data_IF_823302686832
#
_entry.id   IF_823302686832
#
_cell.length_a   1.000
_cell.length_b   1.000
_cell.length_c   1.000
_cell.angle_alpha   90.00
_cell.angle_beta   90.00
_cell.angle_gamma   90.00
#
_symmetry.space_group_name_H-M   'P 1'
#
loop_
_entity.id
_entity.type
_entity.pdbx_description
1 polymer ?
#
# COMPACT_ATOMS: atom_id res chain seq x y z
N UNK A 1 -24.68 -8.31 24.09
CA UNK A 1 -24.74 -7.64 22.72
C UNK A 1 -25.49 -6.36 23.11
N UNK A 2 -24.39 -5.14 22.57
CA UNK A 2 -24.94 -3.47 22.85
C UNK A 2 -25.68 -3.37 21.17
N UNK A 3 -26.69 -3.54 21.08
CA UNK A 3 -27.35 -2.86 19.87
C UNK A 3 -26.99 -1.36 19.69
N UNK A 4 -26.50 -1.26 18.64
CA UNK A 4 -26.33 0.87 18.44
C UNK A 4 -27.35 1.22 17.14
N UNK A 5 -28.43 0.26 17.23
CA UNK A 5 -29.19 0.81 16.68
C UNK A 5 -29.81 2.39 16.48
N UNK A 6 -29.25 3.19 15.70
CA UNK A 6 -29.49 4.34 15.29
C UNK A 6 -31.45 4.12 14.51
N UNK A 7 -32.22 4.00 14.58
CA UNK A 7 -33.40 3.99 14.09
C UNK A 7 -33.33 5.21 12.90
N UNK A 8 -32.98 4.28 11.96
CA UNK A 8 -33.11 5.29 10.45
C UNK A 8 -34.33 4.70 9.98
N UNK A 9 -35.30 5.32 10.35
CA UNK A 9 -36.71 5.52 9.77
C UNK A 9 -36.96 5.52 7.87
N UNK A 10 -35.68 6.51 7.17
CA UNK A 10 -35.59 6.09 6.02
C UNK A 10 -34.72 5.48 5.06
N UNK A 11 -33.32 3.99 5.87
CA UNK A 11 -32.90 3.34 5.97
C UNK A 11 -33.37 2.60 5.12
N UNK A 12 -34.42 2.14 4.70
CA UNK A 12 -35.16 0.94 3.72
C UNK A 12 -35.07 1.46 2.23
N UNK A 13 -35.67 3.26 2.24
CA UNK A 13 -35.85 3.46 1.17
C UNK A 13 -34.74 4.18 0.39
N UNK A 14 -33.58 4.40 1.63
CA UNK A 14 -32.47 5.15 0.83
C UNK A 14 -31.91 3.96 0.27
N UNK A 15 -31.75 2.52 0.80
CA UNK A 15 -31.45 1.09 0.13
C UNK A 15 -31.57 0.84 -1.00
N UNK A 16 -33.37 0.71 -1.04
CA UNK A 16 -34.12 0.59 -2.09
C UNK A 16 -34.07 1.41 -3.21
N UNK A 17 -33.33 2.91 -3.31
CA UNK A 17 -32.99 3.96 -4.18
C UNK A 17 -31.71 3.37 -4.89
N UNK A 18 -30.52 3.36 -3.15
CA UNK A 18 -29.28 2.94 -4.08
C UNK A 18 -29.15 1.50 -5.02
N UNK A 19 -29.75 0.67 -4.60
CA UNK A 19 -29.92 -0.21 -5.50
C UNK A 19 -30.31 -0.59 -6.81
N UNK A 20 -31.66 0.76 -6.93
CA UNK A 20 -31.55 1.21 -8.47
C UNK A 20 -31.03 1.68 -9.29
N UNK A 21 -30.29 2.80 -8.36
CA UNK A 21 -29.14 3.52 -8.99
C UNK A 21 -27.80 2.44 -9.69
N UNK A 22 -27.53 1.53 -8.84
CA UNK A 22 -26.24 0.56 -9.25
C UNK A 22 -26.94 -0.23 -9.91
N UNK A 23 -28.51 -0.20 -10.50
CA UNK A 23 -28.56 -1.35 -11.20
C UNK A 23 -28.15 -2.44 -10.61
N UNK A 24 -28.63 -3.07 -9.19
CA UNK A 24 -28.94 -3.75 -8.57
C UNK A 24 -30.03 -4.57 -8.13
N UNK A 25 -30.38 -5.97 -8.67
CA UNK A 25 -31.72 -6.18 -8.30
C UNK A 25 -32.14 -6.07 -7.15
N UNK A 26 -33.59 -5.46 -6.88
CA UNK A 26 -34.46 -4.84 -5.95
C UNK A 26 -34.03 -6.24 -4.99
N UNK A 27 -34.55 -7.36 -5.45
CA UNK A 27 -34.70 -8.90 -4.63
C UNK A 27 -33.67 -9.06 -4.40
N UNK A 28 -32.72 -9.36 -3.44
CA UNK A 28 -31.58 -11.03 -3.68
C UNK A 28 -32.15 -11.81 -4.33
N UNK A 29 -31.26 -12.49 -4.92
CA UNK A 29 -31.24 -14.32 -5.46
C UNK A 29 -31.61 -14.91 -4.34
N UNK A 30 -32.57 -16.22 -4.89
CA UNK A 30 -33.26 -17.20 -3.72
C UNK A 30 -31.40 -17.73 -3.11
N UNK A 31 -31.99 -17.85 -2.39
CA UNK A 31 -30.24 -18.25 -1.61
C UNK A 31 -29.08 -17.29 -1.34
N UNK A 32 -29.42 -16.27 -1.59
CA UNK A 32 -28.39 -14.96 -1.11
C UNK A 32 -28.85 -14.12 0.04
N UNK A 33 -28.94 -14.09 0.66
CA UNK A 33 -29.18 -13.01 2.32
C UNK A 33 -28.47 -11.62 2.02
N UNK A 34 -27.68 -11.30 0.93
CA UNK A 34 -26.85 -9.90 1.26
C UNK A 34 -26.11 -9.83 -0.39
N UNK A 35 -26.49 -8.96 -1.03
CA UNK A 35 -25.15 -8.45 -2.27
C UNK A 35 -24.30 -7.93 -1.46
N UNK A 36 -23.18 -8.96 -1.02
CA UNK A 36 -22.07 -8.24 -0.70
C UNK A 36 -21.77 -7.47 -0.99
N UNK A 37 -21.71 -6.49 -0.34
CA UNK A 37 -20.68 -5.33 -0.46
C UNK A 37 -19.37 -5.98 -0.18
N UNK A 38 -18.15 -5.36 -1.14
CA UNK A 38 -16.89 -6.21 -0.82
C UNK A 38 -16.44 -5.07 0.88
N UNK A 39 -16.00 -6.27 1.16
CA UNK A 39 -15.39 -5.79 3.09
C UNK A 39 -14.23 -6.14 2.23
N UNK A 40 -13.68 -4.95 1.88
CA UNK A 40 -12.42 -4.44 1.58
C UNK A 40 -11.45 -4.49 2.46
N UNK A 41 -11.86 -4.42 3.70
CA UNK A 41 -11.06 -4.63 5.18
C UNK A 41 -10.62 -6.39 5.27
N UNK A 42 -11.49 -6.54 5.47
CA UNK A 42 -11.28 -8.25 5.14
C UNK A 42 -10.44 -9.13 3.41
N UNK A 43 -10.57 -8.07 2.62
CA UNK A 43 -9.95 -8.59 1.62
C UNK A 43 -8.19 -8.89 1.78
N UNK A 44 -7.86 -9.74 1.36
CA UNK A 44 -6.57 -10.88 1.96
C UNK A 44 -5.39 -9.81 0.92
N UNK A 45 -5.84 -9.55 -0.16
CA UNK A 45 -5.20 -8.41 -1.01
C UNK A 45 -4.94 -7.17 -0.74
N UNK A 46 -6.10 -6.70 -0.35
CA UNK A 46 -6.08 -5.16 0.28
C UNK A 46 -4.86 -5.19 1.34
N UNK A 47 -4.95 -6.27 2.35
CA UNK A 47 -4.25 -6.55 3.10
C UNK A 47 -2.62 -6.39 3.04
N UNK A 48 -2.26 -7.42 2.13
CA UNK A 48 -1.03 -7.71 1.47
C UNK A 48 -0.29 -6.37 0.62
N UNK A 49 -1.30 -5.93 0.15
CA UNK A 49 -0.93 -4.53 -0.49
C UNK A 49 -0.84 -3.76 0.09
N UNK A 50 -1.05 -3.04 1.12
CA UNK A 50 -0.78 -2.17 2.51
C UNK A 50 0.05 -2.48 3.44
N UNK A 51 0.54 -4.06 3.57
CA UNK A 51 2.01 -4.01 3.92
C UNK A 51 3.00 -4.09 3.64
N UNK A 52 2.92 -4.29 2.17
CA UNK A 52 3.91 -3.75 1.08
C UNK A 52 4.23 -2.67 1.12
N UNK A 53 2.94 -1.44 0.88
CA UNK A 53 3.49 -0.23 1.00
C UNK A 53 3.81 0.28 2.01
N UNK A 54 3.91 -0.13 3.37
CA UNK A 54 4.44 -0.02 4.82
C UNK A 54 5.59 0.15 4.81
N UNK A 55 6.19 -1.32 4.31
CA UNK A 55 7.76 -1.47 4.05
C UNK A 55 8.31 -0.80 3.60
N UNK A 56 7.92 -0.76 2.06
CA UNK A 56 8.34 0.77 1.21
C UNK A 56 8.91 1.93 1.42
N UNK A 57 7.70 1.94 2.60
CA UNK A 57 8.02 3.91 2.77
C UNK A 57 8.82 3.46 4.21
N UNK A 58 9.04 2.68 5.07
CA UNK A 58 9.61 2.24 5.83
C UNK A 58 11.55 2.14 5.46
N UNK A 59 11.39 1.14 4.09
CA UNK A 59 12.63 1.12 3.55
C UNK A 59 13.46 2.79 3.07
N UNK A 60 12.50 3.24 2.42
CA UNK A 60 12.64 4.85 1.95
C UNK A 60 12.95 5.46 2.89
N UNK A 61 12.69 5.38 4.16
CA UNK A 61 13.09 6.45 5.62
C UNK A 61 14.38 5.92 6.01
N UNK A 62 14.56 5.07 6.36
CA UNK A 62 15.42 4.20 7.02
C UNK A 62 16.48 3.86 6.45
N UNK A 63 16.59 3.42 5.23
CA UNK A 63 17.69 3.07 4.05
C UNK A 63 19.17 4.51 4.45
N UNK A 64 20.00 4.12 4.87
CA UNK A 64 21.28 5.01 5.21
C UNK A 64 21.35 5.31 3.56
N UNK A 65 21.55 6.86 3.18
CA UNK A 65 21.81 7.39 1.89
C UNK A 65 23.07 6.67 1.79
N UNK A 66 23.21 5.99 -0.34
CA UNK A 66 24.63 5.61 -0.49
C UNK A 66 25.92 6.00 0.03
N UNK A 67 26.45 5.13 0.43
CA UNK A 67 28.09 6.58 1.16
C UNK A 67 28.62 6.61 -0.06
N UNK A 68 28.92 7.85 -0.53
CA UNK A 68 29.38 8.60 -1.51
C UNK A 68 30.96 8.11 -2.08
N UNK A 69 31.05 6.99 -2.82
CA UNK A 69 31.91 6.39 -3.16
C UNK A 69 32.60 7.93 -3.64
N UNK A 70 33.31 8.97 -2.93
CA UNK A 70 34.74 9.82 -3.27
C UNK A 70 35.52 8.92 -3.46
N UNK A 71 36.19 8.65 -4.83
CA UNK A 71 37.26 8.06 -4.90
C UNK A 71 38.74 8.86 -4.70
N UNK A 72 38.23 9.20 -3.43
CA UNK A 72 39.86 9.29 -2.85
C UNK A 72 40.95 8.70 -2.81
N UNK A 73 41.46 8.27 -4.16
CA UNK A 73 42.73 7.64 -4.68
C UNK A 73 42.95 8.18 -6.00
N UNK A 74 43.28 9.74 -5.87
CA UNK A 74 43.77 10.56 -6.80
C UNK A 74 45.34 10.89 -6.28
N UNK A 75 45.65 10.00 -4.86
CA UNK A 75 47.23 10.29 -4.43
C UNK A 75 48.16 9.60 -4.34
N UNK A 76 48.08 8.04 -4.93
CA UNK A 76 48.41 7.15 -4.46
C UNK A 76 49.51 6.33 -6.09
N UNK A 77 49.39 6.86 -7.15
CA UNK A 77 49.42 6.45 -8.43
C UNK A 77 50.56 7.61 -9.05
N UNK A 78 50.94 8.29 -8.45
CA UNK A 78 51.74 9.64 -9.26
C UNK A 78 53.36 8.93 -8.33
N UNK A 79 53.48 8.74 -7.53
CA UNK A 79 54.60 8.19 -6.87
C UNK A 79 55.43 7.30 -7.56
N UNK A 80 54.89 6.49 -7.99
CA UNK A 80 55.39 5.12 -9.03
C UNK A 80 56.26 5.45 -10.28
N UNK A 81 55.66 6.49 -10.85
CA UNK A 81 56.09 6.76 -11.98
C UNK A 81 57.74 7.61 -11.59
N UNK A 82 57.92 8.49 -10.71
CA UNK A 82 58.96 9.03 -10.41
C UNK A 82 60.58 8.34 -10.10
N UNK A 83 59.92 7.28 -9.58
CA UNK A 83 61.03 6.07 -8.85
C UNK A 83 62.01 5.22 -9.82
N UNK A 84 61.55 5.23 -11.26
CA UNK A 84 62.30 4.52 -11.83
C UNK A 84 63.20 5.44 -13.06
N UNK A 85 63.48 6.57 -12.83
CA UNK A 85 65.09 6.95 -13.55
C UNK A 85 66.18 7.00 -12.67
N UNK A 86 66.33 6.72 -11.93
CA UNK A 86 67.56 6.21 -11.11
C UNK A 86 67.76 5.34 -10.56
N UNK A 87 68.15 4.16 -11.26
CA UNK A 87 68.82 3.12 -11.16
C UNK A 87 69.39 2.67 -12.23
#
# INVERSE_FOLDING_TARGET
>A
MKSTDSIDWNGEARRTWLRIEQGLAVEPPDGHTVVRQSDFEKSKVWRAVFIAAAIAVGVSLFQPQPADLTLTNVGGIERIAAGVQHA
#
